data_IF_924935747030
#
_entry.id   IF_924935747030
#
_cell.length_a   1.000
_cell.length_b   1.000
_cell.length_c   1.000
_cell.angle_alpha   90.00
_cell.angle_beta   90.00
_cell.angle_gamma   90.00
#
_symmetry.space_group_name_H-M   'P 1'
#
loop_
_entity.id
_entity.type
_entity.pdbx_description
1 polymer ?
#
# COMPACT_ATOMS: atom_id res chain seq x y z
N UNK A 1 -8.58 8.21 23.14
CA UNK A 1 -7.82 7.83 21.74
C UNK A 1 -6.15 7.52 21.66
N UNK A 2 -6.12 6.22 20.91
CA UNK A 2 -4.60 6.12 21.43
C UNK A 2 -4.01 6.82 19.80
N UNK A 3 -2.85 7.49 20.19
CA UNK A 3 -2.09 8.00 18.83
C UNK A 3 -1.79 6.92 18.18
N UNK A 4 -1.98 7.73 16.46
CA UNK A 4 -2.09 6.67 15.65
C UNK A 4 -1.21 7.48 14.38
N UNK A 5 -0.17 7.24 14.14
CA UNK A 5 -0.02 7.79 12.48
C UNK A 5 -0.30 7.81 11.58
N UNK A 6 -1.23 8.18 10.48
CA UNK A 6 -1.39 8.10 9.15
C UNK A 6 -0.46 8.33 8.02
N UNK A 7 -0.08 6.66 7.24
CA UNK A 7 0.97 7.03 6.38
C UNK A 7 0.14 6.56 5.23
N UNK A 8 -0.26 7.20 4.10
CA UNK A 8 -0.90 7.60 2.56
C UNK A 8 0.24 6.98 1.68
N UNK A 9 0.73 6.21 0.80
CA UNK A 9 1.13 6.11 0.07
C UNK A 9 0.79 5.48 -1.26
N UNK A 10 1.05 6.49 -2.44
CA UNK A 10 0.24 5.39 -4.36
C UNK A 10 1.49 4.41 -4.42
N UNK A 11 0.63 3.81 -5.29
CA UNK A 11 1.41 2.16 -5.55
C UNK A 11 0.95 1.80 -6.62
N UNK A 12 2.22 0.58 -7.51
CA UNK A 12 1.62 0.59 -8.60
C UNK A 12 1.16 -0.81 -8.99
N UNK A 13 0.96 -1.56 -7.67
CA UNK A 13 0.21 -2.94 -7.16
C UNK A 13 -1.19 -2.57 -7.07
N UNK A 14 -1.83 -4.06 -7.62
CA UNK A 14 -3.45 -3.89 -7.45
C UNK A 14 -3.88 -3.16 -5.86
N UNK A 15 -4.82 -3.55 -5.19
CA UNK A 15 -5.61 -3.07 -3.76
C UNK A 15 -5.74 -4.48 -3.45
N UNK A 16 -6.05 -5.12 -4.17
CA UNK A 16 -6.15 -6.60 -4.20
C UNK A 16 -4.62 -7.41 -3.22
N UNK A 17 -3.22 -6.95 -4.56
CA UNK A 17 -2.63 -7.74 -3.69
C UNK A 17 -2.36 -7.12 -2.55
N UNK A 18 -1.80 -5.60 -2.59
CA UNK A 18 -1.29 -5.29 -1.20
C UNK A 18 -2.40 -5.45 0.07
N UNK A 19 -3.33 -5.44 -0.05
CA UNK A 19 -4.37 -6.04 0.88
C UNK A 19 -4.04 -7.38 1.51
N UNK A 20 -3.82 -8.28 0.16
CA UNK A 20 -3.47 -9.85 0.43
C UNK A 20 -2.13 -10.17 1.04
N UNK A 21 -0.84 -9.24 1.02
CA UNK A 21 0.36 -9.55 1.30
C UNK A 21 0.45 -8.92 2.69
N UNK A 22 -0.80 -7.98 3.41
CA UNK A 22 -0.73 -7.44 3.97
C UNK A 22 -1.44 -8.11 4.93
N UNK A 23 -2.50 -9.03 5.04
CA UNK A 23 -3.47 -10.02 5.49
C UNK A 23 -2.41 -11.33 5.84
N UNK A 24 -1.20 -11.65 5.20
CA UNK A 24 -0.32 -13.21 5.30
C UNK A 24 0.37 -12.66 6.62
N UNK A 25 1.10 -11.48 6.36
CA UNK A 25 1.91 -10.73 7.41
C UNK A 25 0.95 -11.09 8.89
N UNK A 26 -0.37 -10.32 8.73
CA UNK A 26 -1.70 -10.59 9.78
C UNK A 26 -1.89 -11.89 10.36
N UNK A 27 -1.73 -12.95 9.64
CA UNK A 27 -2.16 -14.40 9.68
C UNK A 27 -1.06 -15.12 10.36
N UNK A 28 -0.02 -14.85 9.99
CA UNK A 28 1.05 -15.38 10.01
C UNK A 28 2.09 -14.90 11.39
N UNK A 29 1.46 -13.35 12.16
CA UNK A 29 1.66 -13.40 13.43
C UNK A 29 0.04 -13.44 14.38
N UNK A 30 -0.38 -13.92 13.61
CA UNK A 30 -1.55 -14.61 15.13
C UNK A 30 -2.47 -13.18 15.11
N UNK A 31 -2.93 -12.09 14.38
CA UNK A 31 -3.66 -11.02 14.57
C UNK A 31 -4.71 -11.14 14.12
N UNK A 32 -5.77 -10.92 14.88
CA UNK A 32 -7.18 -10.96 14.81
C UNK A 32 -7.54 -9.97 14.01
N UNK A 33 -8.39 -9.94 12.96
CA UNK A 33 -8.67 -8.66 11.56
C UNK A 33 -10.50 -8.74 11.11
N UNK A 34 -10.71 -7.50 11.46
CA UNK A 34 -11.88 -7.07 11.14
C UNK A 34 -11.83 -6.66 9.31
N UNK A 35 -12.55 -6.84 8.27
CA UNK A 35 -12.84 -6.64 7.23
C UNK A 35 -13.32 -4.96 7.15
N UNK A 36 -13.18 -4.20 6.46
CA UNK A 36 -13.35 -2.74 6.10
C UNK A 36 -13.84 -2.81 4.47
N UNK A 37 -15.21 -2.64 4.34
CA UNK A 37 -15.56 -2.16 2.78
C UNK A 37 -16.25 -1.07 3.20
N UNK A 38 -15.46 -0.08 2.95
CA UNK A 38 -15.82 1.50 3.15
C UNK A 38 -15.77 1.77 1.34
N UNK A 39 -16.74 3.34 1.14
CA UNK A 39 -16.90 3.87 -0.16
C UNK A 39 -15.88 5.40 0.28
N UNK A 40 -14.68 5.55 -0.36
CA UNK A 40 -14.24 6.42 -0.44
C UNK A 40 -14.61 7.34 -1.68
N UNK A 41 -15.28 9.02 -1.05
CA UNK A 41 -15.09 10.08 -2.58
C UNK A 41 -13.91 10.73 -2.66
N UNK A 42 -13.32 9.91 -4.33
CA UNK A 42 -12.24 10.52 -4.91
C UNK A 42 -12.53 11.58 -6.08
N UNK A 43 -11.74 12.71 -6.28
CA UNK A 43 -11.74 13.68 -7.56
C UNK A 43 -11.28 13.44 -8.18
N UNK A 44 -12.02 13.46 -10.08
CA UNK A 44 -11.37 13.19 -11.14
C UNK A 44 -11.49 14.80 -11.54
N UNK A 45 -9.74 15.00 -11.90
CA UNK A 45 -9.96 16.48 -12.81
C UNK A 45 -10.29 16.09 -14.02
N UNK A 46 -11.31 16.46 -14.67
CA UNK A 46 -11.37 16.99 -16.06
C UNK A 46 -11.07 18.21 -16.66
N UNK A 47 -11.05 18.69 -17.36
CA UNK A 47 -10.37 20.17 -17.60
C UNK A 47 -11.67 21.15 -17.59
N UNK A 48 -13.12 20.56 -17.68
CA UNK A 48 -14.15 21.21 -17.15
C UNK A 48 -14.88 20.95 -16.36
N UNK A 49 -15.47 19.48 -15.76
CA UNK A 49 -16.12 19.70 -14.59
C UNK A 49 -15.31 18.20 -14.01
N UNK A 50 -15.33 18.43 -12.03
CA UNK A 50 -15.41 17.73 -11.35
C UNK A 50 -16.26 16.79 -11.15
N UNK A 51 -16.39 15.02 -11.91
CA UNK A 51 -17.01 14.38 -11.40
C UNK A 51 -16.41 13.52 -10.20
N UNK A 52 -17.20 13.50 -9.17
CA UNK A 52 -16.49 12.49 -7.39
C UNK A 52 -17.36 11.64 -7.94
N UNK A 53 -16.36 10.29 -7.66
CA UNK A 53 -16.90 9.36 -8.15
C UNK A 53 -16.31 8.50 -6.93
N UNK A 54 -17.20 7.37 -6.41
CA UNK A 54 -16.99 6.79 -5.22
C UNK A 54 -16.04 5.73 -5.25
N UNK A 55 -14.75 5.69 -5.09
CA UNK A 55 -13.84 4.64 -4.84
C UNK A 55 -14.25 3.72 -4.01
N UNK A 56 -14.32 2.26 -4.47
CA UNK A 56 -14.73 1.01 -3.03
C UNK A 56 -12.93 0.72 -2.55
N UNK A 57 -13.22 0.59 -1.36
CA UNK A 57 -12.54 0.79 -0.13
C UNK A 57 -12.04 -0.51 0.54
N UNK A 58 -11.21 -1.36 0.32
CA UNK A 58 -11.45 -2.98 0.60
C UNK A 58 -9.66 -2.24 1.78
N UNK A 59 -9.78 -3.33 2.84
CA UNK A 59 -9.11 -3.06 4.27
C UNK A 59 -9.24 -4.03 5.33
N UNK A 60 -8.63 -3.85 5.98
CA UNK A 60 -8.59 -4.34 7.55
C UNK A 60 -8.44 -3.74 8.65
N UNK A 61 -8.73 -3.95 9.70
CA UNK A 61 -8.48 -3.09 10.89
C UNK A 61 -7.86 -4.57 12.13
N UNK A 62 -7.04 -4.73 12.82
CA UNK A 62 -6.44 -5.27 13.77
C UNK A 62 -7.09 -5.21 15.09
N UNK A 63 -8.02 -6.14 15.29
CA UNK A 63 -9.32 -5.96 16.81
C UNK A 63 -8.11 -6.37 17.94
N UNK A 64 -7.21 -7.46 17.82
CA UNK A 64 -6.76 -8.55 18.89
C UNK A 64 -5.34 -8.63 18.33
N UNK A 65 -4.30 -8.63 19.66
CA UNK A 65 -2.71 -8.82 19.49
C UNK A 65 -2.12 -7.67 19.46
N UNK A 66 -0.66 -7.82 19.35
CA UNK A 66 0.25 -7.06 19.69
C UNK A 66 0.08 -5.18 18.27
N UNK A 67 -0.16 -5.47 17.47
CA UNK A 67 -0.76 -4.72 16.44
C UNK A 67 -2.36 -3.85 16.62
N UNK A 68 -3.20 -3.89 17.87
CA UNK A 68 -4.40 -3.76 18.06
C UNK A 68 -4.26 -2.08 17.69
N UNK A 69 -5.21 -2.01 16.87
CA UNK A 69 -5.81 -0.12 16.36
C UNK A 69 -4.85 -0.20 15.05
N UNK A 70 -4.19 -1.35 14.12
CA UNK A 70 -3.34 -1.31 13.27
C UNK A 70 -4.30 -1.26 11.81
N UNK A 71 -4.57 -0.07 11.12
CA UNK A 71 -5.87 -0.49 9.66
C UNK A 71 -4.79 -0.27 8.43
N UNK A 72 -5.33 -1.06 7.98
CA UNK A 72 -4.89 -0.91 6.56
C UNK A 72 -5.95 -1.24 5.15
N UNK A 73 -5.74 0.17 4.65
CA UNK A 73 -6.95 0.41 3.73
C UNK A 73 -6.12 0.56 2.12
N UNK A 74 -6.89 0.64 1.23
CA UNK A 74 -6.24 0.09 -0.32
C UNK A 74 -7.76 0.73 -1.28
N UNK A 75 -7.28 1.51 -2.29
CA UNK A 75 -8.66 2.48 -3.02
C UNK A 75 -7.70 2.73 -4.18
N UNK A 76 -8.43 2.55 -5.24
CA UNK A 76 -8.20 3.01 -6.75
C UNK A 76 -8.86 3.90 -7.40
N UNK A 77 -8.00 5.15 -7.84
CA UNK A 77 -8.76 6.12 -8.58
C UNK A 77 -7.73 6.89 -10.01
N UNK A 78 -9.12 6.78 -10.56
CA UNK A 78 -8.58 7.21 -12.08
C UNK A 78 -8.48 8.88 -12.24
N UNK A 79 -7.36 9.62 -12.55
CA UNK A 79 -7.09 10.85 -12.17
C UNK A 79 -7.42 11.56 -13.80
N UNK A 80 -6.88 10.59 -15.12
CA UNK A 80 -6.56 10.70 -16.08
C UNK A 80 -8.08 10.28 -16.92
N UNK A 81 -7.94 10.17 -18.18
CA UNK A 81 -9.21 9.81 -19.33
C UNK A 81 -9.04 7.93 -19.34
N UNK A 82 -7.53 7.59 -18.75
CA UNK A 82 -7.44 6.23 -19.03
C UNK A 82 -6.73 5.47 -17.68
N UNK A 83 -6.80 4.44 -17.09
CA UNK A 83 -5.84 4.55 -15.84
C UNK A 83 -6.45 5.01 -14.47
N UNK A 84 -6.14 3.56 -13.26
CA UNK A 84 -5.97 3.46 -12.29
C UNK A 84 -4.85 3.72 -11.35
N UNK A 85 -4.79 4.63 -10.46
CA UNK A 85 -3.72 4.81 -9.57
C UNK A 85 -4.20 4.45 -8.22
N UNK A 86 -3.29 3.68 -7.82
CA UNK A 86 -3.90 2.95 -6.37
C UNK A 86 -3.04 3.47 -5.42
N UNK A 87 -3.55 3.56 -4.29
CA UNK A 87 -3.30 4.20 -2.91
C UNK A 87 -3.50 3.25 -1.65
N UNK A 88 -2.61 2.97 -0.89
CA UNK A 88 -2.42 2.93 0.53
C UNK A 88 -2.71 3.60 1.48
N UNK A 89 -3.41 3.43 2.38
CA UNK A 89 -3.15 4.21 3.79
C UNK A 89 -2.76 2.90 4.93
N UNK A 90 -1.81 3.06 5.59
CA UNK A 90 -1.58 2.69 6.79
C UNK A 90 -1.62 3.45 7.93
N UNK A 91 -3.08 2.88 9.02
CA UNK A 91 -3.67 3.69 10.42
C UNK A 91 -2.11 2.82 11.53
N UNK A 92 -0.85 3.21 12.02
CA UNK A 92 0.05 2.73 12.69
C UNK A 92 -0.31 3.18 14.28
N UNK A 93 -0.83 2.15 14.72
CA UNK A 93 -0.65 2.64 16.56
C UNK A 93 1.00 2.49 16.94
N UNK A 94 1.71 3.82 17.60
CA UNK A 94 1.87 4.00 18.52
C UNK A 94 3.07 2.57 19.12
N UNK A 95 2.43 1.76 19.31
CA UNK A 95 3.03 0.86 19.77
C UNK A 95 3.65 -0.50 18.35
N UNK A 96 3.02 0.02 17.22
CA UNK A 96 4.08 -0.29 16.23
C UNK A 96 5.45 0.44 15.53
N UNK A 97 5.32 1.37 16.20
CA UNK A 97 6.14 2.40 15.33
C UNK A 97 7.77 1.94 15.77
N UNK A 98 8.78 2.36 15.16
CA UNK A 98 10.14 1.83 14.94
C UNK A 98 10.35 0.92 14.38
N UNK A 99 11.04 0.07 15.36
CA UNK A 99 12.16 -1.06 14.18
C UNK A 99 10.60 -2.25 13.68
N UNK A 100 9.62 -2.02 14.69
CA UNK A 100 8.11 -3.31 14.66
C UNK A 100 7.54 -2.43 13.24
N UNK A 101 7.48 -1.33 13.20
CA UNK A 101 7.04 -0.66 11.51
C UNK A 101 7.74 -1.21 10.49
N UNK A 102 9.11 -0.92 10.82
CA UNK A 102 10.13 -1.06 9.71
C UNK A 102 10.62 -2.36 9.41
N UNK A 103 9.65 -3.48 10.31
CA UNK A 103 9.93 -4.71 9.72
C UNK A 103 8.89 -5.29 8.72
N UNK A 104 7.54 -4.48 9.42
CA UNK A 104 6.41 -5.24 8.63
C UNK A 104 6.45 -4.32 7.63
N UNK A 105 6.66 -3.03 7.03
CA UNK A 105 6.60 -2.77 5.92
C UNK A 105 7.64 -3.27 4.90
N UNK A 106 8.85 -3.35 5.73
CA UNK A 106 9.98 -4.19 4.63
C UNK A 106 9.31 -5.33 4.41
N UNK A 107 8.73 -6.24 5.41
CA UNK A 107 8.34 -7.96 5.01
C UNK A 107 7.02 -7.50 4.12
N UNK A 108 5.87 -6.49 3.69
CA UNK A 108 4.91 -6.11 2.95
C UNK A 108 5.57 -6.10 1.44
N UNK A 109 6.70 -5.14 1.33
CA UNK A 109 6.91 -4.39 0.35
C UNK A 109 7.71 -5.74 -0.45
N UNK A 110 8.47 -7.06 0.28
CA UNK A 110 8.64 -8.26 -0.34
C UNK A 110 7.32 -8.75 -0.65
N UNK A 111 6.37 -9.25 -0.01
CA UNK A 111 5.32 -10.01 -0.22
C UNK A 111 4.39 -9.46 -1.53
N UNK A 112 5.18 -8.21 -2.07
CA UNK A 112 4.18 -7.13 -2.98
C UNK A 112 4.44 -8.86 -4.89
N UNK A 113 3.99 -8.86 -5.58
CA UNK A 113 4.18 -9.30 -6.90
C UNK A 113 4.99 -8.50 -7.84
N UNK A 114 5.31 -7.41 -7.79
CA UNK A 114 5.85 -6.57 -8.49
C UNK A 114 6.70 -4.95 -7.29
N UNK A 115 7.73 -4.59 -7.43
CA UNK A 115 7.92 -3.35 -6.90
C UNK A 115 6.95 -1.93 -6.83
N UNK A 116 6.43 -2.05 -5.70
CA UNK A 116 5.44 -0.90 -5.39
C UNK A 116 5.67 0.52 -6.01
N UNK A 117 7.01 0.91 -6.14
CA UNK A 117 7.30 1.88 -6.59
C UNK A 117 7.62 2.15 -7.79
N UNK A 118 7.62 1.38 -8.92
CA UNK A 118 7.90 1.07 -10.36
C UNK A 118 6.84 1.61 -11.00
N UNK A 119 6.64 1.92 -12.36
CA UNK A 119 5.29 2.27 -12.69
C UNK A 119 6.44 1.71 -14.24
N UNK A 120 5.27 0.67 -15.16
CA UNK A 120 6.29 0.55 -16.67
C UNK A 120 5.60 2.33 -17.37
N UNK A 121 6.51 1.81 -18.29
CA UNK A 121 6.19 3.33 -19.33
C UNK A 121 4.71 3.70 -19.90
N UNK A 122 3.71 2.42 -20.72
CA UNK A 122 2.61 2.39 -20.30
C UNK A 122 1.87 2.65 -19.16
N UNK A 123 1.90 2.56 -18.08
CA UNK A 123 1.17 2.45 -16.89
C UNK A 123 0.99 4.37 -16.62
N UNK A 124 2.51 4.77 -16.87
CA UNK A 124 2.79 6.25 -17.14
C UNK A 124 2.41 7.12 -17.86
N UNK A 125 1.92 6.17 -18.90
CA UNK A 125 1.79 7.27 -20.33
C UNK A 125 -0.12 7.05 -20.09
N UNK A 126 -0.18 5.86 -19.08
CA UNK A 126 -2.43 6.16 -19.34
C UNK A 126 -2.52 6.91 -18.33
N UNK A 127 -1.41 6.97 -17.17
CA UNK A 127 -2.00 7.60 -15.97
C UNK A 127 -1.83 9.13 -16.15
N UNK A 128 -0.94 9.49 -16.93
CA UNK A 128 -0.47 10.93 -17.08
C UNK A 128 1.50 11.11 -16.73
N UNK A 129 2.03 10.91 -17.84
CA UNK A 129 3.50 10.85 -17.24
C UNK A 129 4.23 11.26 -16.30
N UNK A 130 4.31 12.40 -16.12
CA UNK A 130 4.15 13.59 -15.15
C UNK A 130 3.83 13.32 -14.05
N UNK A 131 2.87 12.20 -14.10
CA UNK A 131 2.26 12.75 -12.22
C UNK A 131 2.91 12.52 -10.51
N UNK A 132 3.15 13.22 -10.40
CA UNK A 132 4.10 13.65 -8.88
C UNK A 132 3.47 12.54 -8.03
N UNK A 133 2.94 11.67 -8.04
CA UNK A 133 2.41 10.37 -7.53
C UNK A 133 3.88 9.39 -7.42
N UNK A 134 4.31 9.86 -8.61
CA UNK A 134 5.11 8.51 -8.83
C UNK A 134 6.52 9.00 -8.18
N UNK A 135 6.95 10.28 -7.94
CA UNK A 135 7.79 10.56 -7.05
C UNK A 135 7.73 10.78 -5.68
N UNK A 136 6.47 11.22 -5.16
CA UNK A 136 5.86 10.85 -4.03
C UNK A 136 5.81 9.50 -3.18
N UNK A 137 5.42 8.01 -4.32
CA UNK A 137 5.96 7.15 -3.78
C UNK A 137 6.99 6.54 -3.49
N UNK A 138 7.99 6.84 -4.20
CA UNK A 138 9.56 6.81 -4.08
C UNK A 138 10.09 7.50 -2.77
N UNK A 139 9.90 8.67 -2.72
CA UNK A 139 10.10 9.67 -1.33
C UNK A 139 9.64 8.85 -0.12
N UNK A 140 8.60 8.07 -0.13
CA UNK A 140 7.50 7.92 1.17
C UNK A 140 8.14 6.58 1.29
N UNK A 141 8.55 5.90 0.28
CA UNK A 141 9.03 4.13 0.90
C UNK A 141 10.62 4.66 1.53
N UNK A 142 11.54 5.06 0.75
CA UNK A 142 12.34 6.19 1.59
C UNK A 142 12.36 6.68 2.89
N UNK A 143 11.50 7.16 3.17
CA UNK A 143 10.98 7.60 4.62
C UNK A 143 10.76 6.91 5.51
N UNK A 144 9.90 5.72 4.94
CA UNK A 144 9.90 4.44 6.04
C UNK A 144 11.26 3.50 5.51
N UNK A 145 12.99 3.83 5.41
CA UNK A 145 14.13 3.36 5.64
C UNK A 145 13.71 2.24 4.56
N UNK A 146 13.09 1.85 3.61
CA UNK A 146 13.02 1.21 2.27
C UNK A 146 14.63 1.77 1.00
N UNK A 147 14.78 0.70 0.93
CA UNK A 147 15.59 1.09 0.03
C UNK A 147 15.16 1.24 -1.42
N UNK A 148 14.61 1.97 -2.34
CA UNK A 148 14.09 2.28 -3.45
C UNK A 148 15.33 1.95 -4.34
N UNK A 149 16.20 1.70 -4.55
CA UNK A 149 17.29 1.66 -5.34
C UNK A 149 17.15 -0.14 -6.15
N UNK A 150 17.25 -0.65 -4.88
CA UNK A 150 16.88 -2.50 -4.77
C UNK A 150 16.03 -2.77 -4.75
N UNK A 151 14.90 -3.47 -5.26
CA UNK A 151 13.78 -4.29 -4.98
C UNK A 151 14.25 -5.91 -5.00
N UNK A 152 14.34 -6.37 -3.70
CA UNK A 152 14.77 -7.95 -3.05
C UNK A 152 13.41 -8.17 -3.60
N UNK A 153 12.27 -8.11 -4.50
CA UNK A 153 11.02 -8.51 -4.39
C UNK A 153 11.24 -10.44 -4.27
N UNK A 154 9.78 -11.27 -4.17
CA UNK A 154 9.39 -12.44 -4.16
C UNK A 154 9.85 -12.61 -5.33
N UNK A 155 10.85 -13.08 -5.13
CA UNK A 155 11.86 -13.81 -6.10
C UNK A 155 11.59 -15.41 -5.62
N UNK A 156 11.22 -16.00 -5.93
CA UNK A 156 10.49 -17.20 -5.37
C UNK A 156 11.51 -18.34 -5.02
N UNK A 157 12.69 -18.03 -6.23
CA UNK A 157 13.62 -18.92 -5.94
C UNK A 157 14.65 -18.63 -4.99
N UNK A 158 15.02 -17.78 -4.11
CA UNK A 158 15.63 -17.19 -2.93
C UNK A 158 15.16 -18.69 -1.33
N UNK A 159 13.73 -19.11 -1.67
CA UNK A 159 13.55 -19.58 -0.54
C UNK A 159 13.79 -21.27 -0.66
N UNK A 160 14.14 -21.23 -2.12
CA UNK A 160 15.31 -22.96 -2.00
C UNK A 160 16.41 -23.34 -1.35
N UNK A 161 17.57 -21.94 -1.16
CA UNK A 161 18.27 -22.12 -1.03
C UNK A 161 18.85 -21.78 0.66
N UNK A 162 18.14 -21.94 1.81
CA UNK A 162 18.39 -21.88 3.03
C UNK A 162 16.95 -23.27 3.17
N UNK A 163 16.99 -23.89 2.98
CA UNK A 163 16.30 -25.42 3.84
C UNK A 163 17.49 -26.25 4.04
N UNK A 164 17.94 -26.82 5.42
CA UNK A 164 19.01 -27.52 5.26
C UNK A 164 18.35 -28.90 5.33
#
# INVERSE_FOLDING_TARGET
MVASRLLEIPVSVQPVDAIRAMRLIAESRGWQTKLIEESRMVHRWAIVMPITRQARVIGFHVTSGEATGFSIRTWSHTPGSAGSLVFVSFEIPRQLEGDRWDSIIKEWVIGLPRCPWKWTFGERSRLGYMLPEFKRSRVQFTKQGIDTKSWIGSNLDLRKKFEP
#
